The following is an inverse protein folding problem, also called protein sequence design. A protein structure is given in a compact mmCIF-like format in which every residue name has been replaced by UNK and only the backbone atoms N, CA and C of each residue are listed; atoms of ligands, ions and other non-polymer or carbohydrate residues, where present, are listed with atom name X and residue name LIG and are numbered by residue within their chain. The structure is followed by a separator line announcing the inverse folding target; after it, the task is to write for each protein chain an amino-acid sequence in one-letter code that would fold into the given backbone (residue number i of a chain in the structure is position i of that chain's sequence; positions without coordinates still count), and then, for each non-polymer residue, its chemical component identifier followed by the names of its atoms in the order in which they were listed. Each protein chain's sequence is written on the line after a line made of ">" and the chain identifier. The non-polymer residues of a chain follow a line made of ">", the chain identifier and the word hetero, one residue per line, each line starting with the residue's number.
data_IF_446698161505
#
_entry.id   IF_446698161505
#
_cell.length_a   1.000
_cell.length_b   1.000
_cell.length_c   1.000
_cell.angle_alpha   90.00
_cell.angle_beta   90.00
_cell.angle_gamma   90.00
#
_symmetry.space_group_name_H-M   'P 1'
#
loop_
_entity.id
_entity.type
_entity.pdbx_description
1 polymer ?
#
# COMPACT_ATOMS: atom_id res chain seq x y z
N UNK A 1 -3.58 22.02 17.70
CA UNK A 1 -3.70 21.22 19.26
C UNK A 1 -3.47 19.92 19.57
N UNK A 2 -2.87 19.09 20.01
CA UNK A 2 -2.65 17.92 19.85
C UNK A 2 -3.37 17.02 20.69
N UNK A 3 -4.36 16.83 20.65
CA UNK A 3 -5.49 16.57 21.45
C UNK A 3 -5.76 15.34 20.81
N UNK A 4 -5.74 14.03 20.97
CA UNK A 4 -6.19 12.78 20.56
C UNK A 4 -7.44 12.46 21.93
N UNK A 5 -8.97 12.35 21.40
CA UNK A 5 -9.85 12.45 22.39
C UNK A 5 -9.41 12.69 23.62
N UNK A 6 -9.56 12.44 24.78
CA UNK A 6 -9.03 12.70 26.23
C UNK A 6 -7.72 13.06 26.61
N UNK A 7 -6.76 12.37 25.67
CA UNK A 7 -5.38 12.89 26.09
C UNK A 7 -4.37 14.24 24.61
N UNK A 8 -3.75 14.56 25.46
CA UNK A 8 -2.78 15.44 25.05
C UNK A 8 -1.34 15.41 25.72
N UNK A 9 -0.78 15.05 23.98
CA UNK A 9 0.11 14.58 22.98
C UNK A 9 1.29 15.89 22.73
N UNK A 10 2.24 16.25 23.36
CA UNK A 10 2.68 17.38 22.98
C UNK A 10 4.20 17.06 23.41
N UNK A 11 5.20 18.24 23.02
CA UNK A 11 6.72 18.36 22.93
C UNK A 11 7.55 19.43 22.34
N UNK A 12 8.68 19.54 22.83
CA UNK A 12 9.74 20.41 22.73
C UNK A 12 10.92 19.49 22.14
N UNK A 13 11.88 20.10 21.39
CA UNK A 13 12.95 20.00 21.77
C UNK A 13 14.39 20.36 22.68
N UNK A 14 14.02 21.38 23.63
CA UNK A 14 14.53 21.59 24.38
C UNK A 14 13.99 21.73 25.56
N UNK A 15 14.04 21.67 26.99
CA UNK A 15 13.67 21.71 28.44
C UNK A 15 12.90 22.90 28.81
N UNK A 16 13.46 23.98 28.02
CA UNK A 16 12.73 25.07 28.78
C UNK A 16 11.65 25.57 27.41
N UNK A 17 11.56 25.35 26.46
CA UNK A 17 10.77 25.34 25.62
C UNK A 17 9.25 24.33 25.82
N UNK A 18 9.71 22.82 26.47
CA UNK A 18 8.69 22.24 26.86
C UNK A 18 8.20 22.72 28.17
N UNK A 19 9.10 23.31 29.00
CA UNK A 19 8.14 24.01 30.23
C UNK A 19 7.63 25.14 30.15
N UNK A 20 7.64 26.31 28.91
CA UNK A 20 7.12 26.78 28.52
C UNK A 20 5.63 26.70 27.91
N UNK A 21 5.81 25.33 26.93
CA UNK A 21 4.41 25.17 26.37
C UNK A 21 3.83 24.28 27.48
N UNK A 22 4.50 23.27 28.35
CA UNK A 22 3.30 22.85 29.52
C UNK A 22 2.76 24.23 30.31
N UNK A 23 3.43 24.87 30.83
CA UNK A 23 2.79 26.13 30.92
C UNK A 23 1.69 26.65 30.07
N UNK A 24 1.95 26.77 29.24
CA UNK A 24 0.57 28.11 28.33
C UNK A 24 -0.09 26.74 28.53
N UNK A 25 -0.07 25.48 28.05
CA UNK A 25 -1.54 24.42 27.78
C UNK A 25 -2.22 24.27 28.77
N UNK A 26 -1.30 24.20 30.14
CA UNK A 26 -1.81 24.40 31.20
C UNK A 26 -2.81 25.06 31.83
N UNK A 27 -2.45 26.46 31.86
CA UNK A 27 -3.30 27.82 31.64
C UNK A 27 -4.27 28.19 30.56
N UNK A 28 -4.56 27.53 29.35
CA UNK A 28 -5.24 27.38 28.65
C UNK A 28 -6.83 26.39 29.15
N UNK A 29 -6.07 24.96 29.15
CA UNK A 29 -7.00 24.39 29.75
C UNK A 29 -7.85 24.71 30.97
N UNK A 30 -6.87 25.19 31.75
CA UNK A 30 -7.70 25.75 33.16
C UNK A 30 -8.79 27.41 33.09
N UNK A 31 -8.42 27.86 31.72
CA UNK A 31 -9.57 28.64 31.29
C UNK A 31 -10.64 28.15 31.35
N UNK A 32 -10.38 27.29 30.66
CA UNK A 32 -11.67 26.57 29.96
C UNK A 32 -12.29 25.33 31.78
N UNK A 33 -12.48 25.72 32.42
CA UNK A 33 -12.23 25.18 33.63
C UNK A 33 -12.13 23.27 33.54
N UNK A 34 -11.29 22.92 32.51
CA UNK A 34 -10.52 21.83 32.69
C UNK A 34 -9.14 21.73 33.19
N UNK A 35 -8.99 20.28 33.88
CA UNK A 35 -7.39 19.79 34.86
C UNK A 35 -6.84 18.93 34.02
N UNK A 36 -6.00 19.19 34.19
CA UNK A 36 -4.84 17.84 32.93
C UNK A 36 -4.31 17.03 34.07
N UNK A 37 -4.45 15.93 34.23
CA UNK A 37 -4.07 14.95 34.98
C UNK A 37 -3.20 13.74 34.16
N UNK A 38 -2.76 12.79 35.29
CA UNK A 38 -1.78 11.69 34.79
C UNK A 38 -0.61 12.21 33.57
N UNK A 39 0.06 13.45 34.02
CA UNK A 39 1.23 13.77 33.58
C UNK A 39 2.00 12.50 33.27
N UNK A 40 2.82 12.42 32.17
CA UNK A 40 3.83 11.71 32.14
C UNK A 40 4.85 12.34 31.03
N UNK A 41 6.20 11.86 31.06
CA UNK A 41 7.32 12.51 30.51
C UNK A 41 8.77 11.34 30.71
N UNK A 42 9.40 11.73 29.45
CA UNK A 42 11.15 11.24 29.17
C UNK A 42 11.87 11.70 29.98
N UNK A 43 11.26 13.39 30.22
CA UNK A 43 12.68 14.18 30.88
C UNK A 43 11.96 14.25 32.29
N UNK A 44 13.11 13.81 33.69
CA UNK A 44 12.63 14.29 34.62
C UNK A 44 12.21 15.35 35.06
N UNK A 45 13.05 16.69 34.69
CA UNK A 45 12.96 18.02 34.88
C UNK A 45 11.38 18.62 34.94
N UNK A 46 11.44 17.87 33.16
CA UNK A 46 9.75 18.44 33.41
C UNK A 46 9.36 17.89 34.23
N UNK A 47 8.92 16.31 34.26
CA UNK A 47 7.91 15.59 35.08
C UNK A 47 8.15 16.43 36.70
N UNK A 48 9.42 16.92 37.11
CA UNK A 48 9.41 17.12 38.32
C UNK A 48 8.43 18.98 38.67
N UNK A 49 8.00 19.82 37.63
CA UNK A 49 7.36 20.81 37.76
C UNK A 49 5.66 20.06 37.71
N UNK A 50 5.53 19.60 37.36
CA UNK A 50 4.21 18.47 37.91
C UNK A 50 3.50 17.99 39.44
N UNK A 51 2.83 18.62 40.18
CA UNK A 51 2.54 18.36 41.43
C UNK A 51 2.26 16.95 41.44
N UNK A 52 2.44 16.20 42.47
CA UNK A 52 3.04 14.71 42.32
C UNK A 52 1.56 13.61 42.13
N UNK A 53 0.47 14.32 42.39
CA UNK A 53 -0.57 13.46 42.50
C UNK A 53 -1.72 13.94 41.30
N UNK A 54 -0.86 15.04 40.51
CA UNK A 54 -1.49 15.03 38.87
C UNK A 54 -0.45 14.15 38.55
N UNK A 55 0.63 13.88 38.63
CA UNK A 55 1.62 12.81 37.88
C UNK A 55 0.97 10.91 37.28
N UNK A 56 1.70 10.51 36.58
CA UNK A 56 1.01 9.14 36.03
C UNK A 56 1.42 8.58 37.65
N UNK A 57 0.68 7.39 38.18
CA UNK A 57 0.98 6.86 39.04
C UNK A 57 1.77 5.33 38.69
N UNK A 58 1.32 4.68 37.49
CA UNK A 58 2.30 3.80 36.73
C UNK A 58 3.83 4.71 35.98
N UNK A 59 4.31 3.55 36.33
CA UNK A 59 5.92 3.61 35.64
C UNK A 59 5.71 4.05 33.91
N UNK A 60 4.48 3.72 32.94
CA UNK A 60 4.27 3.67 31.95
C UNK A 60 2.52 3.99 31.73
N UNK A 61 2.65 4.56 30.42
CA UNK A 61 1.81 4.98 30.05
C UNK A 61 1.06 3.72 28.62
N UNK A 62 -0.32 3.30 29.14
CA UNK A 62 -0.89 2.60 27.82
C UNK A 62 -1.81 3.36 27.22
N UNK A 63 -1.41 3.06 26.24
CA UNK A 63 -2.10 3.53 24.54
C UNK A 63 -3.81 3.07 24.68
N UNK A 64 -4.03 1.95 25.22
CA UNK A 64 -5.05 1.20 25.29
C UNK A 64 -6.01 1.12 26.69
N UNK A 65 -6.63 2.43 26.37
CA UNK A 65 -7.44 2.34 28.07
C UNK A 65 -8.98 2.09 28.02
N UNK A 66 -8.89 0.92 26.82
CA UNK A 66 -10.26 -0.04 26.97
C UNK A 66 -9.64 -0.80 28.22
N UNK A 67 -11.36 -1.06 29.16
CA UNK A 67 -11.43 -1.94 29.70
C UNK A 67 -11.13 -3.91 29.51
N UNK A 68 -11.03 -3.72 28.15
CA UNK A 68 -11.40 -5.09 27.73
C UNK A 68 -9.78 -5.61 28.21
N UNK A 69 -10.06 -7.09 28.08
CA UNK A 69 -8.44 -8.00 28.29
C UNK A 69 -8.26 -8.16 27.28
N UNK A 70 -7.11 -7.53 26.42
CA UNK A 70 -6.42 -7.28 25.44
C UNK A 70 -5.62 -8.79 25.57
N UNK A 71 -4.40 -9.42 24.40
CA UNK A 71 -3.79 -10.31 24.16
C UNK A 71 -2.26 -9.68 24.06
N UNK A 72 -2.19 -8.64 23.60
CA UNK A 72 -1.10 -7.75 22.76
C UNK A 72 -1.55 -6.23 22.93
N UNK A 73 -0.79 -5.57 23.95
CA UNK A 73 -1.23 -4.12 23.74
C UNK A 73 0.17 -3.00 24.02
N UNK A 74 0.06 -2.21 23.48
CA UNK A 74 1.71 -1.12 23.26
C UNK A 74 1.80 -0.34 24.66
N UNK A 75 2.27 -0.19 25.26
CA UNK A 75 2.94 0.63 26.50
C UNK A 75 4.19 1.25 25.69
N UNK A 76 4.09 2.50 26.70
CA UNK A 76 5.37 3.54 26.64
C UNK A 76 5.88 3.57 27.96
N UNK A 77 7.28 3.31 27.97
CA UNK A 77 7.69 3.43 29.47
C UNK A 77 8.52 4.84 29.09
N UNK A 78 8.27 6.37 29.84
CA UNK A 78 8.69 7.38 29.84
C UNK A 78 10.35 7.45 29.99
N UNK A 79 10.76 7.25 30.95
CA UNK A 79 11.80 7.07 31.74
C UNK A 79 13.19 6.50 30.94
N UNK A 80 12.99 5.98 29.89
CA UNK A 80 13.68 5.02 28.50
C UNK A 80 13.41 5.64 27.22
N UNK A 81 12.18 6.05 27.64
CA UNK A 81 11.92 6.41 25.61
C UNK A 81 11.81 5.48 25.04
N UNK A 82 10.65 4.13 25.78
CA UNK A 82 10.91 3.07 24.75
C UNK A 82 9.30 2.29 24.26
N UNK A 83 9.07 2.11 23.59
CA UNK A 83 7.67 1.04 23.49
C UNK A 83 7.79 0.05 23.99
N UNK A 84 7.07 -0.36 24.35
CA UNK A 84 7.21 -2.40 25.06
C UNK A 84 5.48 -2.96 24.52
N UNK A 85 5.23 -4.21 24.35
CA UNK A 85 3.99 -4.87 24.28
C UNK A 85 4.04 -5.25 25.95
N UNK A 86 2.33 -5.36 26.00
CA UNK A 86 1.73 -6.06 26.97
C UNK A 86 1.84 -7.61 26.45
N UNK A 87 1.87 -8.20 28.03
CA UNK A 87 1.95 -9.70 27.32
C UNK A 87 0.53 -9.74 28.35
N UNK A 88 -0.53 -10.62 27.77
CA UNK A 88 -1.76 -11.74 28.34
C UNK A 88 -1.49 -12.98 27.49
N UNK A 89 -1.49 -13.82 28.25
CA UNK A 89 -0.75 -15.14 27.80
C UNK A 89 -2.13 -15.61 27.06
N UNK A 90 -1.55 -15.97 25.93
CA UNK A 90 -2.43 -17.00 25.15
C UNK A 90 -3.25 -18.20 25.30
N UNK A 91 -3.65 -18.34 26.80
CA UNK A 91 -4.36 -19.57 27.54
C UNK A 91 -5.36 -19.64 26.81
N UNK A 92 -5.96 -20.81 26.70
CA UNK A 92 -7.33 -21.51 26.47
C UNK A 92 -8.00 -22.51 27.44
N UNK A 93 -8.36 -22.11 28.29
CA UNK A 93 -9.40 -23.53 28.98
C UNK A 93 -10.51 -23.65 28.47
N UNK A 94 -10.40 -24.92 27.32
CA UNK A 94 -11.61 -25.59 27.03
C UNK A 94 -11.27 -26.43 25.62
N UNK A 95 -12.12 -26.35 24.77
CA UNK A 95 -12.01 -26.58 23.48
C UNK A 95 -11.51 -25.42 22.44
N UNK A 96 -10.18 -25.58 22.06
CA UNK A 96 -10.10 -24.42 20.64
C UNK A 96 -10.97 -24.78 19.66
N UNK A 97 -11.45 -23.57 19.42
CA UNK A 97 -12.62 -23.62 18.38
C UNK A 97 -12.63 -22.30 17.78
N UNK A 98 -12.94 -22.40 15.93
CA UNK A 98 -12.88 -20.99 15.13
C UNK A 98 -13.19 -19.71 15.86
N UNK A 99 -14.35 -19.64 16.61
CA UNK A 99 -14.82 -18.91 17.26
C UNK A 99 -13.73 -18.23 18.24
N UNK A 100 -13.08 -18.81 19.39
CA UNK A 100 -12.00 -18.60 20.10
C UNK A 100 -10.96 -17.91 19.91
N UNK A 101 -10.52 -18.47 18.54
CA UNK A 101 -9.28 -18.57 17.79
C UNK A 101 -9.52 -17.31 17.26
N UNK A 102 -10.59 -16.80 16.74
CA UNK A 102 -10.63 -15.29 16.43
C UNK A 102 -10.81 -14.35 17.30
N UNK A 103 -11.36 -14.32 17.99
CA UNK A 103 -11.49 -13.93 19.63
C UNK A 103 -10.39 -13.58 20.14
N UNK A 104 -9.37 -14.63 20.53
CA UNK A 104 -8.14 -13.88 20.61
C UNK A 104 -7.16 -13.14 19.49
N UNK A 105 -6.89 -13.40 18.49
CA UNK A 105 -6.69 -12.46 17.33
C UNK A 105 -7.29 -11.31 17.55
N UNK A 106 -8.42 -11.42 17.60
CA UNK A 106 -8.56 -9.95 17.74
C UNK A 106 -8.47 -9.01 18.87
N UNK A 107 -8.14 -9.25 20.39
CA UNK A 107 -7.34 -9.16 21.09
C UNK A 107 -5.98 -8.20 20.78
N UNK A 108 -5.43 -8.59 19.48
CA UNK A 108 -4.50 -8.44 19.81
C UNK A 108 -3.71 -7.17 18.93
N UNK A 109 -3.35 -6.03 19.50
CA UNK A 109 -3.24 -4.50 19.46
C UNK A 109 -1.80 -4.53 18.78
N UNK A 110 -1.83 -4.17 17.78
CA UNK A 110 -0.66 -4.09 16.99
C UNK A 110 -0.76 -2.83 15.88
N UNK A 111 -1.06 -1.29 16.21
CA UNK A 111 -1.46 -0.32 15.23
C UNK A 111 -0.80 -0.29 14.01
N UNK A 112 0.63 0.00 14.37
CA UNK A 112 1.63 -0.11 13.81
C UNK A 112 2.11 -1.47 12.97
N UNK A 113 1.84 -2.39 13.03
CA UNK A 113 2.47 -2.92 12.63
C UNK A 113 3.78 -3.69 12.67
N UNK A 114 4.51 -3.33 13.69
CA UNK A 114 5.62 -3.92 14.54
C UNK A 114 5.70 -5.45 14.61
N UNK A 115 5.00 -6.09 14.78
CA UNK A 115 4.74 -7.75 14.95
C UNK A 115 4.02 -8.18 13.68
N UNK A 116 4.04 -7.50 13.11
CA UNK A 116 3.25 -8.22 11.70
C UNK A 116 4.41 -9.61 11.63
N UNK A 117 5.35 -9.92 11.04
CA UNK A 117 5.71 -10.97 11.24
C UNK A 117 5.26 -12.26 11.55
N UNK A 118 4.61 -12.10 13.24
CA UNK A 118 3.94 -12.95 14.14
C UNK A 118 2.42 -12.47 12.95
N UNK A 119 2.17 -11.74 13.29
CA UNK A 119 0.71 -11.56 13.35
C UNK A 119 -0.16 -12.55 12.04
N UNK A 120 0.69 -12.32 11.10
CA UNK A 120 0.84 -12.74 9.65
C UNK A 120 0.33 -14.32 9.79
N UNK A 121 1.00 -14.98 10.75
CA UNK A 121 0.72 -16.48 11.09
C UNK A 121 -0.36 -16.75 11.76
N UNK A 122 -1.14 -16.30 12.89
CA UNK A 122 -2.69 -15.61 13.17
C UNK A 122 -3.90 -15.89 11.83
N UNK A 123 -3.49 -14.84 11.03
CA UNK A 123 -4.29 -14.25 10.04
C UNK A 123 -4.88 -15.32 8.90
N UNK A 124 -3.23 -16.33 8.81
CA UNK A 124 -2.90 -17.22 8.15
C UNK A 124 -4.13 -18.70 8.62
N UNK A 125 -3.80 -19.03 9.97
CA UNK A 125 -4.73 -20.01 10.37
C UNK A 125 -6.13 -19.84 10.35
N UNK A 126 -6.40 -18.48 10.44
CA UNK A 126 -7.72 -18.05 10.43
C UNK A 126 -8.29 -18.68 9.16
N UNK A 127 -7.51 -18.05 8.48
CA UNK A 127 -7.83 -18.22 6.50
C UNK A 127 -7.96 -19.61 6.12
N UNK A 128 -7.15 -20.64 6.98
CA UNK A 128 -6.99 -21.86 6.54
C UNK A 128 -8.36 -22.56 7.17
N UNK A 129 -8.63 -22.19 8.30
CA UNK A 129 -10.15 -22.48 8.80
C UNK A 129 -11.35 -22.14 8.22
N UNK A 130 -11.40 -21.44 7.87
CA UNK A 130 -11.90 -20.25 6.75
C UNK A 130 -12.53 -21.29 5.07
N UNK A 131 -11.13 -21.86 4.98
CA UNK A 131 -10.97 -23.03 3.33
C UNK A 131 -11.78 -24.27 3.87
N UNK A 132 -11.28 -24.75 4.89
CA UNK A 132 -11.49 -26.05 5.49
C UNK A 132 -13.70 -25.80 6.37
N UNK A 133 -14.13 -24.61 5.80
CA UNK A 133 -15.37 -24.80 6.39
C UNK A 133 -16.11 -25.02 7.65
N UNK A 134 -15.04 -25.00 8.67
CA UNK A 134 -14.94 -24.84 10.18
C UNK A 134 -16.31 -24.66 10.49
N UNK A 135 -17.20 -25.08 11.25
CA UNK A 135 -18.19 -24.32 12.37
C UNK A 135 -18.11 -23.52 13.32
N UNK A 136 -18.48 -22.73 13.69
CA UNK A 136 -17.43 -21.66 14.70
C UNK A 136 -17.54 -22.05 16.24
N UNK A 137 -18.16 -22.86 16.24
CA UNK A 137 -18.17 -24.06 18.01
C UNK A 137 -17.74 -24.76 17.35
N UNK A 138 -16.79 -25.47 16.20
CA UNK A 138 -16.54 -26.82 15.78
C UNK A 138 -15.13 -26.95 16.10
N UNK A 139 -14.28 -28.07 16.84
CA UNK A 139 -12.98 -27.94 17.52
C UNK A 139 -12.01 -27.90 15.87
N UNK A 140 -10.72 -27.44 16.13
CA UNK A 140 -10.50 -27.29 15.28
C UNK A 140 -9.38 -28.81 14.64
N UNK A 141 -8.98 -28.89 13.71
CA UNK A 141 -7.77 -29.94 13.52
C UNK A 141 -6.58 -30.09 14.85
N UNK A 142 -6.26 -31.19 14.67
CA UNK A 142 -5.10 -31.49 15.57
C UNK A 142 -3.93 -30.70 15.15
N UNK A 143 -3.31 -30.83 13.66
CA UNK A 143 -2.35 -29.91 13.02
C UNK A 143 -2.56 -28.20 13.48
N UNK A 144 -3.84 -27.76 13.68
CA UNK A 144 -4.24 -26.42 13.64
C UNK A 144 -3.92 -25.87 15.22
N UNK A 145 -4.33 -26.94 15.91
CA UNK A 145 -4.30 -26.76 17.57
C UNK A 145 -2.72 -26.48 17.74
N UNK A 146 -1.66 -27.80 17.40
CA UNK A 146 -0.32 -27.66 17.60
C UNK A 146 -0.03 -26.63 17.48
N UNK A 147 0.03 -25.95 16.00
CA UNK A 147 0.88 -25.13 15.55
C UNK A 147 0.15 -23.63 16.21
N UNK A 148 -0.69 -23.41 16.47
CA UNK A 148 -1.48 -22.44 17.61
C UNK A 148 -0.72 -23.04 18.61
N UNK A 149 -0.69 -23.49 19.63
CA UNK A 149 -0.35 -24.15 21.01
C UNK A 149 1.72 -23.42 20.92
N UNK A 150 2.33 -23.83 19.99
CA UNK A 150 3.51 -23.11 19.78
C UNK A 150 3.75 -21.48 19.30
N UNK A 151 2.92 -20.84 18.42
CA UNK A 151 2.82 -19.54 18.81
C UNK A 151 2.45 -19.12 19.76
N UNK A 152 1.49 -19.30 20.74
CA UNK A 152 0.66 -19.53 21.97
C UNK A 152 1.70 -19.16 22.99
N UNK A 153 2.61 -20.27 22.80
CA UNK A 153 4.08 -20.04 24.08
C UNK A 153 4.92 -19.38 23.55
N UNK A 154 5.15 -19.10 22.41
CA UNK A 154 6.23 -17.85 22.11
C UNK A 154 5.73 -16.01 22.15
N UNK A 155 4.59 -16.18 22.20
CA UNK A 155 3.92 -14.87 23.23
C UNK A 155 4.89 -14.48 24.22
N UNK A 156 5.42 -15.11 25.17
CA UNK A 156 6.15 -14.73 26.23
C UNK A 156 7.77 -13.64 25.96
N UNK A 157 7.97 -14.41 24.89
CA UNK A 157 9.31 -13.31 24.10
C UNK A 157 8.98 -12.20 23.61
N UNK A 158 7.68 -11.61 23.46
CA UNK A 158 6.96 -10.30 22.99
C UNK A 158 7.59 -9.53 24.15
N UNK A 159 7.60 -9.04 25.36
CA UNK A 159 8.36 -8.37 26.52
C UNK A 159 9.70 -7.79 26.02
N UNK A 160 10.20 -8.53 25.15
CA UNK A 160 11.75 -8.14 25.00
C UNK A 160 11.81 -7.57 24.10
N UNK A 161 10.59 -7.15 23.09
CA UNK A 161 10.81 -6.10 22.15
C UNK A 161 10.93 -4.83 22.57
N UNK A 162 11.60 -4.26 22.33
CA UNK A 162 11.88 -2.89 22.65
C UNK A 162 12.11 -2.16 21.09
N UNK A 163 10.80 -0.81 21.40
CA UNK A 163 10.92 -0.42 20.44
C UNK A 163 11.08 1.61 20.50
N UNK A 164 12.53 1.93 19.86
CA UNK A 164 12.65 3.26 20.66
C UNK A 164 10.87 3.99 19.87
N UNK A 165 11.33 5.14 20.81
CA UNK A 165 9.71 6.18 20.13
C UNK A 165 10.38 7.32 19.55
N UNK A 166 11.31 7.86 19.91
CA UNK A 166 12.41 8.79 19.45
C UNK A 166 12.71 8.24 17.85
N UNK A 167 12.14 8.77 16.57
CA UNK A 167 12.76 7.93 15.32
C UNK A 167 14.46 9.13 14.89
N UNK A 168 14.39 10.45 15.15
CA UNK A 168 15.68 11.09 15.14
C UNK A 168 16.81 11.12 15.71
N UNK A 169 17.64 11.34 15.21
CA UNK A 169 19.25 11.30 16.35
C UNK A 169 19.30 12.64 16.74
N UNK A 170 19.39 13.50 16.27
CA UNK A 170 19.64 15.23 16.64
C UNK A 170 17.98 15.72 16.81
N UNK A 171 17.56 16.97 16.85
CA UNK A 171 17.45 18.24 16.09
C UNK A 171 17.11 18.48 15.00
N UNK A 172 17.96 18.72 14.08
CA UNK A 172 18.49 19.02 13.17
C UNK A 172 19.09 17.58 12.00
N UNK A 173 17.95 16.81 11.45
CA UNK A 173 18.16 15.79 10.37
C UNK A 173 17.81 15.54 9.16
N UNK A 174 18.39 15.48 8.42
CA UNK A 174 17.94 14.56 6.81
C UNK A 174 16.88 13.29 7.52
N UNK A 175 15.89 13.40 6.85
CA UNK A 175 14.72 12.53 7.33
C UNK A 175 14.52 11.56 6.05
N UNK A 176 14.51 10.98 5.81
CA UNK A 176 14.70 9.90 4.21
C UNK A 176 12.74 8.71 4.83
N UNK A 177 12.11 8.49 3.69
CA UNK A 177 11.44 7.27 3.88
C UNK A 177 12.01 6.19 3.15
N UNK A 178 11.68 4.67 3.62
CA UNK A 178 12.02 3.70 2.41
C UNK A 178 11.15 2.87 2.76
N UNK A 179 10.20 2.36 1.90
CA UNK A 179 9.59 1.43 1.60
C UNK A 179 9.50 0.47 0.47
N UNK A 180 9.61 -0.89 1.49
CA UNK A 180 9.48 -1.98 0.62
C UNK A 180 7.98 -2.87 0.61
N UNK A 181 8.11 -3.58 -0.63
CA UNK A 181 6.76 -4.12 -0.60
C UNK A 181 6.91 -6.02 -0.96
N UNK A 182 6.51 -6.59 -1.04
CA UNK A 182 6.85 -8.36 -0.46
C UNK A 182 5.50 -8.73 -0.72
N UNK A 183 5.63 -9.94 -1.86
CA UNK A 183 4.55 -10.50 -1.54
C UNK A 183 4.49 -12.48 -2.09
N UNK A 184 3.83 -13.05 -1.31
CA UNK A 184 3.89 -14.47 -0.93
C UNK A 184 2.25 -15.28 -1.91
N UNK A 185 2.25 -16.65 -1.94
CA UNK A 185 1.02 -17.29 -2.15
C UNK A 185 0.19 -16.97 -1.04
N UNK A 186 1.07 -16.68 0.23
CA UNK A 186 0.31 -17.01 1.64
C UNK A 186 -0.80 -15.35 1.83
N UNK A 187 0.42 -14.22 1.44
CA UNK A 187 0.25 -12.94 2.32
C UNK A 187 1.20 -11.86 1.23
N UNK A 188 0.43 -10.92 1.52
CA UNK A 188 1.64 -9.72 0.97
C UNK A 188 1.81 -8.51 1.84
N UNK A 189 2.56 -7.54 1.77
CA UNK A 189 3.03 -6.76 3.00
C UNK A 189 3.72 -5.81 2.29
N UNK A 190 3.64 -4.46 3.51
CA UNK A 190 4.63 -3.67 3.32
C UNK A 190 5.13 -2.81 4.43
N UNK A 191 6.01 -2.61 4.54
CA UNK A 191 7.01 -1.91 5.76
C UNK A 191 7.66 -0.63 5.08
N UNK A 192 7.30 0.01 6.18
CA UNK A 192 8.23 1.61 5.92
C UNK A 192 8.91 1.68 7.36
N UNK A 193 10.66 2.11 6.51
CA UNK A 193 11.80 2.41 7.70
C UNK A 193 11.64 3.95 7.71
N UNK A 194 12.44 4.84 8.60
CA UNK A 194 13.19 5.83 8.72
C UNK A 194 14.44 5.49 8.60
N UNK A 195 15.26 6.58 7.97
CA UNK A 195 16.73 6.77 8.15
C UNK A 195 16.66 8.50 8.34
N UNK A 196 17.21 8.91 9.76
CA UNK A 196 17.20 10.23 10.08
C UNK A 196 19.27 10.19 10.18
N UNK A 197 19.51 10.76 9.68
CA UNK A 197 20.93 11.60 9.25
C UNK A 197 21.31 12.76 10.15
N UNK A 198 21.88 12.77 11.17
CA UNK A 198 22.57 13.96 11.66
C UNK A 198 23.53 14.76 11.16
N UNK A 199 24.11 16.08 10.84
CA UNK A 199 25.00 16.66 10.72
C UNK A 199 26.28 16.13 11.33
N UNK A 200 26.22 15.31 12.33
CA UNK A 200 28.07 14.68 13.09
C UNK A 200 27.72 13.37 11.81
N UNK A 201 26.76 12.60 11.31
CA UNK A 201 26.73 11.65 10.45
C UNK A 201 26.51 10.39 11.46
N UNK A 202 25.81 10.75 12.24
CA UNK A 202 25.22 9.65 13.49
C UNK A 202 24.12 9.13 12.12
N UNK A 203 23.64 7.93 12.29
CA UNK A 203 22.65 7.43 11.67
C UNK A 203 21.46 6.32 12.30
N UNK A 204 20.25 6.68 12.15
CA UNK A 204 19.34 6.02 12.94
C UNK A 204 18.31 5.60 12.05
N UNK A 205 17.72 4.10 12.26
CA UNK A 205 17.57 3.76 10.86
C UNK A 205 16.29 2.67 11.59
N UNK A 206 14.91 2.85 11.62
CA UNK A 206 13.75 2.31 12.78
C UNK A 206 12.84 1.57 11.60
N UNK A 207 11.66 1.00 11.84
CA UNK A 207 10.59 0.30 11.48
C UNK A 207 9.61 1.80 11.85
N UNK A 208 8.87 2.51 11.08
CA UNK A 208 7.90 3.12 11.58
C UNK A 208 6.43 2.45 11.29
N UNK A 209 5.95 2.10 10.49
CA UNK A 209 5.08 1.31 10.29
C UNK A 209 4.93 0.05 9.11
N UNK A 210 4.17 -0.68 9.48
CA UNK A 210 3.97 -2.06 8.34
C UNK A 210 2.69 -2.75 8.59
N UNK A 211 2.18 -3.00 7.44
CA UNK A 211 0.82 -3.55 7.09
C UNK A 211 1.05 -4.84 6.09
N UNK A 212 0.36 -6.48 6.89
CA UNK A 212 -0.08 -7.26 5.87
C UNK A 212 -1.44 -7.33 5.71
N UNK A 213 -1.23 -8.12 4.41
CA UNK A 213 -3.01 -8.78 4.01
C UNK A 213 -2.70 -10.18 3.52
N UNK A 214 -3.64 -10.99 4.19
CA UNK A 214 -3.75 -12.56 3.20
C UNK A 214 -3.93 -12.94 2.31
N UNK A 215 -3.35 -13.22 1.40
CA UNK A 215 -3.98 -13.60 -0.23
C UNK A 215 -5.34 -13.71 -0.09
N UNK A 216 -5.87 -13.08 -1.34
CA UNK A 216 -7.18 -13.49 -1.73
C UNK A 216 -7.39 -15.45 -1.42
N UNK A 217 -8.74 -15.45 -0.74
CA UNK A 217 -9.19 -17.09 -1.79
C UNK A 217 -9.09 -17.21 -2.63
N UNK A 218 -9.90 -16.19 -3.39
CA UNK A 218 -9.43 -16.84 -4.95
C UNK A 218 -8.28 -16.62 -5.68
N UNK A 219 -8.01 -17.68 -6.58
CA UNK A 219 -6.28 -17.86 -6.27
C UNK A 219 -5.90 -16.42 -7.86
N UNK A 220 -4.82 -15.86 -6.97
CA UNK A 220 -4.28 -14.77 -7.91
C UNK A 220 -2.93 -14.71 -8.34
N UNK A 221 -2.36 -14.50 -9.57
CA UNK A 221 -0.64 -14.74 -10.08
C UNK A 221 -0.28 -14.51 -9.17
N UNK A 222 1.19 -14.55 -8.78
CA UNK A 222 2.23 -14.36 -7.99
C UNK A 222 2.56 -12.29 -8.38
N UNK A 223 3.01 -12.39 -9.59
CA UNK A 223 2.96 -10.64 -9.78
C UNK A 223 1.66 -9.53 -9.65
N UNK A 224 0.62 -10.37 -9.98
CA UNK A 224 -0.72 -9.68 -9.30
C UNK A 224 -0.81 -9.59 -7.45
N UNK A 225 -0.07 -10.27 -6.79
CA UNK A 225 0.03 -10.04 -5.47
C UNK A 225 1.24 -9.22 -5.13
N UNK A 226 2.10 -9.41 -5.90
CA UNK A 226 3.48 -8.25 -5.79
C UNK A 226 2.76 -6.87 -6.38
N UNK A 227 1.86 -6.83 -6.83
CA UNK A 227 1.44 -5.50 -7.40
C UNK A 227 0.68 -5.21 -6.42
N UNK A 228 0.02 -5.97 -5.33
CA UNK A 228 -1.20 -5.20 -4.21
C UNK A 228 -0.13 -4.89 -3.50
N UNK A 229 0.70 -5.72 -3.06
CA UNK A 229 1.77 -5.18 -2.36
C UNK A 229 2.32 -3.97 -2.51
N UNK A 230 2.83 -3.76 -3.62
CA UNK A 230 3.49 -2.16 -4.51
C UNK A 230 2.01 -0.69 -4.37
N UNK A 231 0.90 -1.98 -3.92
CA UNK A 231 -0.29 -0.46 -4.08
C UNK A 231 -0.50 -0.18 -2.65
N UNK A 232 -0.58 -1.37 -1.82
CA UNK A 232 -0.06 -1.31 -0.01
C UNK A 232 0.45 -0.06 0.61
N UNK A 233 1.95 -0.19 -0.16
CA UNK A 233 2.95 0.47 -0.06
C UNK A 233 2.86 1.77 0.12
N UNK A 234 2.54 2.08 -1.41
CA UNK A 234 2.40 3.71 -1.95
C UNK A 234 0.88 4.18 -1.15
N UNK A 235 0.11 3.74 -0.40
CA UNK A 235 -0.78 4.07 0.58
C UNK A 235 -0.44 4.65 1.93
N UNK A 236 0.11 3.32 2.13
CA UNK A 236 1.26 3.26 3.27
C UNK A 236 2.24 4.71 3.26
N UNK A 237 2.83 4.61 3.09
CA UNK A 237 3.72 5.93 2.38
C UNK A 237 3.12 7.01 2.47
N UNK A 238 1.78 7.49 1.89
CA UNK A 238 1.33 8.71 1.82
C UNK A 238 0.58 9.13 3.08
N UNK A 239 0.12 7.91 3.87
CA UNK A 239 -0.34 7.84 5.00
C UNK A 239 0.99 8.26 6.12
N UNK A 240 1.56 7.56 5.75
CA UNK A 240 2.65 8.29 6.95
C UNK A 240 3.50 9.43 6.84
N UNK A 241 3.29 10.01 5.70
CA UNK A 241 3.96 11.13 5.51
C UNK A 241 3.18 12.18 5.83
N UNK A 242 1.63 11.56 6.05
CA UNK A 242 0.49 13.09 6.45
C UNK A 242 0.81 12.83 7.79
N UNK A 243 0.73 11.81 8.31
CA UNK A 243 0.46 11.28 9.95
C UNK A 243 1.95 11.55 10.81
N UNK A 244 3.19 12.05 9.81
CA UNK A 244 4.05 12.48 10.63
C UNK A 244 4.60 14.28 10.90
N UNK A 245 3.53 14.24 9.85
CA UNK A 245 3.88 15.96 9.62
C UNK A 245 5.03 16.77 10.01
N UNK A 246 6.74 16.24 9.18
CA UNK A 246 7.63 16.34 9.23
C UNK A 246 8.63 16.55 8.34
N UNK A 247 9.15 17.40 7.49
CA UNK A 247 10.09 16.99 6.45
C UNK A 247 10.41 16.18 5.84
N UNK A 248 9.98 15.28 5.37
CA UNK A 248 10.45 14.64 4.65
C UNK A 248 11.51 15.05 3.22
N UNK A 249 13.29 14.51 3.53
CA UNK A 249 13.88 14.99 2.44
C UNK A 249 13.42 14.11 1.12
N UNK A 250 13.51 12.73 1.34
CA UNK A 250 13.00 11.75 0.09
C UNK A 250 12.50 10.42 0.61
N UNK A 251 11.32 10.37 -0.24
CA UNK A 251 10.62 9.27 0.16
C UNK A 251 10.95 7.82 -0.91
N UNK A 252 11.13 6.78 -1.42
CA UNK A 252 11.60 5.57 -2.26
C UNK A 252 11.04 4.49 -1.85
N UNK A 253 10.57 3.69 -2.84
CA UNK A 253 10.05 2.27 -2.89
C UNK A 253 10.98 0.97 -3.40
N UNK A 254 10.78 0.46 -2.91
CA UNK A 254 11.49 -1.15 -3.59
C UNK A 254 10.58 -2.33 -3.16
N UNK A 255 10.85 -2.98 -4.28
CA UNK A 255 10.01 -4.28 -4.51
C UNK A 255 11.17 -5.70 -5.07
N UNK A 256 11.51 -6.54 -5.32
CA UNK A 256 12.06 -7.81 -5.37
C UNK A 256 11.21 -7.87 -7.13
N UNK A 257 9.97 -7.56 -7.49
CA UNK A 257 8.90 -8.14 -8.73
C UNK A 257 9.60 -6.95 -9.28
N UNK A 258 10.43 -7.34 -10.32
CA UNK A 258 10.88 -6.68 -11.81
C UNK A 258 9.81 -6.51 -12.89
N UNK A 259 8.65 -7.53 -13.10
CA UNK A 259 7.61 -7.44 -13.56
C UNK A 259 6.81 -6.06 -13.00
N UNK A 260 6.25 -6.31 -11.90
CA UNK A 260 5.63 -4.59 -11.34
C UNK A 260 6.02 -3.36 -11.33
N UNK A 261 8.18 -3.66 -11.40
CA UNK A 261 8.53 -2.27 -11.73
C UNK A 261 8.15 -1.95 -13.14
N UNK A 262 8.43 -3.12 -13.95
CA UNK A 262 8.18 -2.80 -15.23
C UNK A 262 6.38 -2.38 -15.64
N UNK A 263 5.55 -2.85 -15.00
CA UNK A 263 4.09 -2.54 -14.80
C UNK A 263 4.08 -0.89 -14.73
N UNK A 264 4.94 -0.44 -13.41
CA UNK A 264 4.79 0.74 -12.88
C UNK A 264 5.17 2.25 -13.93
N UNK A 265 6.67 1.50 -14.23
CA UNK A 265 7.17 2.48 -15.68
C UNK A 265 6.23 2.71 -16.57
N UNK A 266 5.38 1.81 -16.70
CA UNK A 266 4.33 2.23 -18.14
C UNK A 266 3.29 2.66 -17.79
N UNK A 267 2.91 3.19 -18.98
CA UNK A 267 1.36 3.99 -18.98
C UNK A 267 0.40 3.00 -18.53
N UNK A 268 -0.55 3.51 -17.63
CA UNK A 268 -1.83 2.20 -17.32
C UNK A 268 -2.38 1.88 -18.09
N UNK A 269 -3.12 2.10 -19.57
CA UNK A 269 -3.95 1.61 -20.35
C UNK A 269 -3.45 0.64 -21.43
N UNK A 270 -1.77 0.39 -20.96
CA UNK A 270 -1.23 -0.74 -21.32
C UNK A 270 -1.52 -1.83 -21.30
N UNK A 271 -2.30 -1.92 -19.77
CA UNK A 271 -2.65 -3.24 -19.14
C UNK A 271 -3.90 -3.51 -19.09
N UNK A 272 -4.35 -4.81 -19.16
CA UNK A 272 -5.47 -5.19 -18.71
C UNK A 272 -6.07 -4.59 -17.23
N UNK A 273 -7.33 -4.79 -17.41
CA UNK A 273 -8.24 -3.71 -16.42
C UNK A 273 -7.62 -3.68 -14.87
N UNK A 274 -7.30 -4.85 -14.32
CA UNK A 274 -6.70 -5.14 -12.71
C UNK A 274 -5.52 -4.62 -12.53
N UNK A 275 -4.77 -4.87 -13.46
CA UNK A 275 -3.06 -3.89 -13.47
C UNK A 275 -3.38 -2.78 -13.63
N UNK A 276 -4.22 -2.10 -14.73
CA UNK A 276 -4.34 -0.94 -14.98
C UNK A 276 -4.34 0.15 -14.11
N UNK A 277 -6.07 -0.29 -13.31
CA UNK A 277 -6.34 0.09 -12.52
C UNK A 277 -5.82 0.30 -10.98
N UNK A 278 -4.24 -0.71 -10.75
CA UNK A 278 -3.48 -0.38 -9.86
C UNK A 278 -2.26 0.23 -9.94
N UNK A 279 -2.44 0.15 -11.39
CA UNK A 279 -0.67 0.97 -11.71
C UNK A 279 -1.27 2.63 -11.60
N UNK A 280 -2.38 2.56 -12.81
CA UNK A 280 -2.67 3.95 -12.13
C UNK A 280 -2.85 4.36 -10.89
N UNK A 281 -3.24 4.13 -9.85
CA UNK A 281 -3.29 4.28 -8.52
C UNK A 281 -2.18 4.77 -7.78
N UNK A 282 -0.82 3.90 -8.06
CA UNK A 282 0.45 3.44 -8.18
C UNK A 282 1.05 5.01 -8.39
N UNK A 283 1.04 5.40 -9.53
CA UNK A 283 0.99 6.66 -10.66
C UNK A 283 0.72 7.61 -10.08
N UNK A 284 -0.19 7.66 -9.34
CA UNK A 284 -1.01 8.93 -8.53
C UNK A 284 -0.24 9.13 -7.02
N UNK A 285 -0.12 8.34 -6.96
CA UNK A 285 0.74 8.53 -5.52
C UNK A 285 2.55 8.72 -5.03
N UNK A 286 3.21 8.36 -6.45
CA UNK A 286 4.73 8.02 -6.46
C UNK A 286 4.55 8.48 -7.87
N UNK A 287 6.12 8.78 -8.24
CA UNK A 287 6.53 8.43 -9.74
C UNK A 287 7.33 6.82 -9.64
N UNK A 288 7.38 7.11 -11.15
CA UNK A 288 8.13 5.95 -11.91
C UNK A 288 9.83 5.83 -10.97
N UNK A 289 10.28 7.14 -11.12
CA UNK A 289 11.61 7.49 -10.36
C UNK A 289 11.89 7.15 -9.18
N UNK A 290 10.87 7.02 -8.40
CA UNK A 290 11.15 6.45 -6.84
C UNK A 290 11.07 5.09 -6.80
N UNK A 291 10.77 4.27 -7.49
CA UNK A 291 10.74 2.77 -7.26
C UNK A 291 12.09 1.67 -7.70
N UNK A 292 12.39 0.95 -7.06
CA UNK A 292 13.80 0.63 -7.49
C UNK A 292 13.52 -1.10 -7.28
N UNK A 293 14.39 -1.71 -7.70
CA UNK A 293 14.59 -3.34 -7.28
C UNK A 293 15.69 -3.56 -6.54
N UNK A 294 15.06 -4.40 -5.36
CA UNK A 294 15.92 -5.11 -4.44
C UNK A 294 15.71 -7.03 -4.30
N UNK A 295 16.17 -7.26 -4.00
CA UNK A 295 15.96 -8.42 -3.24
C UNK A 295 15.67 -8.78 -1.63
N UNK A 296 14.52 -9.55 -1.62
CA UNK A 296 14.44 -10.22 -0.31
C UNK A 296 14.69 -9.26 0.95
N UNK A 297 13.65 -8.10 1.17
CA UNK A 297 13.91 -6.82 1.92
C UNK A 297 12.38 -7.06 3.18
N UNK A 298 10.85 -7.88 2.45
CA UNK A 298 10.29 -7.43 3.31
C UNK A 298 9.29 -8.95 3.46
N UNK A 299 10.25 -10.05 3.57
CA UNK A 299 9.89 -11.62 3.70
C UNK A 299 9.60 -11.89 4.89
N UNK A 300 10.18 -11.56 5.51
CA UNK A 300 9.38 -11.91 7.37
C UNK A 300 7.81 -11.79 7.45
N UNK A 301 7.40 -10.72 6.98
CA UNK A 301 6.06 -9.88 6.90
C UNK A 301 5.27 -10.90 5.86
N UNK A 302 5.41 -11.70 5.03
CA UNK A 302 4.75 -12.39 4.28
C UNK A 302 4.79 -13.69 4.34
N UNK A 303 5.93 -14.16 4.92
CA UNK A 303 6.34 -15.89 5.40
C UNK A 303 5.72 -16.05 7.07
N UNK A 304 6.18 -14.83 7.76
CA UNK A 304 5.76 -15.46 9.29
C UNK A 304 7.18 -15.94 9.58
N UNK A 305 7.38 -15.68 11.24
CA UNK A 305 8.69 -16.19 11.84
C UNK A 305 8.52 -16.19 13.07
N UNK A 306 8.89 -17.21 14.32
CA UNK A 306 9.08 -17.16 15.66
C UNK A 306 8.96 -15.61 15.95
N UNK A 307 8.85 -15.74 17.16
CA UNK A 307 9.14 -14.63 18.22
C UNK A 307 10.94 -14.08 18.69
N UNK A 308 10.94 -15.42 18.80
CA UNK A 308 12.59 -15.14 18.87
C UNK A 308 13.55 -15.23 17.59
N UNK A 309 12.79 -15.22 16.43
CA UNK A 309 13.41 -15.25 15.07
C UNK A 309 13.45 -13.69 14.89
N UNK A 310 11.71 -12.81 15.74
CA UNK A 310 11.56 -11.42 15.11
C UNK A 310 12.92 -11.12 15.84
N UNK A 311 13.07 -11.10 17.11
CA UNK A 311 14.14 -10.78 18.26
C UNK A 311 15.04 -10.43 17.53
N UNK A 312 15.82 -11.19 17.09
CA UNK A 312 17.03 -11.45 16.43
C UNK A 312 17.10 -10.87 15.13
N UNK A 313 16.06 -10.33 14.45
CA UNK A 313 16.48 -10.15 13.09
C UNK A 313 16.40 -8.60 12.90
N UNK A 314 16.58 -8.45 11.29
CA UNK A 314 16.40 -7.20 10.96
C UNK A 314 15.09 -6.34 10.35
N UNK A 315 14.02 -6.65 10.88
CA UNK A 315 12.69 -6.84 10.58
C UNK A 315 12.55 -4.93 11.61
N UNK A 316 13.09 -5.12 12.36
CA UNK A 316 12.62 -3.42 13.38
C UNK A 316 13.78 -2.38 13.13
N UNK A 317 14.78 -3.07 12.55
CA UNK A 317 15.88 -1.95 12.03
C UNK A 317 16.48 -1.95 10.59
N UNK A 318 15.60 -2.35 10.00
CA UNK A 318 15.66 -2.70 8.06
C UNK A 318 16.92 -2.94 7.63
N UNK A 319 17.08 -3.53 6.57
CA UNK A 319 18.20 -3.94 5.72
C UNK A 319 19.92 -3.33 5.94
N UNK A 320 20.63 -3.96 5.79
CA UNK A 320 22.45 -3.66 6.41
C UNK A 320 22.26 -2.19 5.38
N UNK A 321 21.71 -2.45 4.19
CA UNK A 321 22.11 -1.47 3.18
C UNK A 321 22.04 0.41 3.83
N UNK A 322 20.79 0.22 4.11
CA UNK A 322 20.27 1.28 4.81
C UNK A 322 21.26 2.11 6.19
N UNK A 323 21.79 1.39 6.33
CA UNK A 323 23.05 1.81 7.46
C UNK A 323 23.89 2.24 7.07
N UNK A 324 24.29 2.30 5.61
CA UNK A 324 25.46 2.57 5.03
C UNK A 324 25.49 4.11 4.77
N UNK A 325 26.70 4.68 3.56
CA UNK A 325 26.23 5.99 3.53
C UNK A 325 24.99 6.08 2.55
N UNK A 326 24.30 7.23 2.68
CA UNK A 326 23.53 7.53 1.54
C UNK A 326 24.12 8.82 0.86
N UNK A 327 23.58 8.72 -1.00
CA UNK A 327 22.86 8.37 -1.44
C UNK A 327 22.85 6.44 -1.94
N UNK A 328 22.54 5.69 -1.69
CA UNK A 328 22.42 4.31 -2.16
C UNK A 328 23.07 4.34 -3.58
N UNK A 329 23.86 3.31 -3.90
CA UNK A 329 23.82 2.89 -5.51
C UNK A 329 22.74 2.00 -6.16
N UNK A 330 21.80 2.03 -6.59
CA UNK A 330 20.73 1.17 -7.38
C UNK A 330 21.15 1.29 -8.28
N UNK A 331 21.46 -0.14 -8.81
CA UNK A 331 21.27 -0.86 -10.33
C UNK A 331 20.31 -0.44 -11.11
N UNK A 332 20.66 0.42 -11.57
CA UNK A 332 19.00 1.12 -13.11
C UNK A 332 18.33 0.23 -13.43
N UNK A 333 18.85 -0.81 -14.11
CA UNK A 333 18.59 -1.80 -14.91
C UNK A 333 17.23 -2.34 -14.36
N UNK A 334 16.27 -2.07 -15.36
CA UNK A 334 14.54 -3.00 -15.45
C UNK A 334 15.25 -3.87 -16.63
N UNK A 335 15.15 -5.21 -15.17
CA UNK A 335 14.63 -6.22 -16.94
C UNK A 335 13.51 -6.32 -17.78
N UNK A 336 13.54 -6.58 -18.76
CA UNK A 336 12.10 -6.85 -19.34
C UNK A 336 11.91 -8.16 -19.45
N UNK A 337 10.99 -8.29 -18.70
CA UNK A 337 10.36 -9.88 -18.42
C UNK A 337 9.28 -10.14 -19.10
N UNK A 338 9.44 -11.58 -19.77
CA UNK A 338 8.49 -12.11 -20.23
C UNK A 338 6.65 -11.74 -20.19
N UNK A 339 6.50 -11.76 -19.01
CA UNK A 339 5.37 -12.03 -18.36
C UNK A 339 4.87 -11.05 -18.43
N UNK A 340 5.05 -9.59 -18.24
CA UNK A 340 4.47 -8.20 -18.65
C UNK A 340 3.80 -8.19 -20.07
N UNK A 341 4.20 -9.05 -20.84
CA UNK A 341 3.57 -9.02 -22.35
C UNK A 341 2.11 -9.84 -21.95
N UNK A 342 2.28 -10.95 -21.05
CA UNK A 342 0.95 -11.67 -20.87
C UNK A 342 -0.20 -10.39 -20.27
N UNK A 343 -0.22 -9.54 -19.52
CA UNK A 343 -1.50 -9.01 -18.92
C UNK A 343 -1.27 -7.27 -20.09
N UNK A 344 -0.76 -7.85 -20.81
CA UNK A 344 -1.09 -6.12 -22.09
C UNK A 344 -2.00 -6.60 -22.44
N UNK A 345 -2.64 -5.35 -23.14
CA UNK A 345 -3.92 -5.33 -23.85
C UNK A 345 -3.51 -5.27 -25.15
N UNK A 346 -3.92 -6.12 -26.08
CA UNK A 346 -3.79 -6.28 -27.53
C UNK A 346 -4.27 -5.03 -27.75
N UNK A 347 -3.51 -4.45 -28.74
CA UNK A 347 -4.25 -3.44 -29.50
C UNK A 347 -4.23 -3.88 -30.96
N UNK A 348 -5.62 -4.15 -31.37
CA UNK A 348 -5.75 -4.72 -32.90
C UNK A 348 -5.15 -3.20 -33.78
N UNK A 349 -4.17 -3.47 -34.42
CA UNK A 349 -4.03 -2.88 -35.31
C UNK A 349 -4.27 -2.90 -36.47
N UNK A 350 -5.25 -2.61 -36.85
CA UNK A 350 -5.88 -2.95 -38.09
C UNK A 350 -5.40 -1.69 -39.11
N UNK A 351 -4.18 -2.39 -39.40
CA UNK A 351 -3.80 -1.95 -41.23
C UNK A 351 -4.23 -1.78 -42.40
N UNK A 352 -5.00 -0.55 -42.73
CA UNK A 352 -5.03 -0.40 -43.94
C UNK A 352 -3.91 0.08 -45.15
N UNK A 353 -3.58 -0.94 -45.89
CA UNK A 353 -2.94 -0.90 -47.14
C UNK A 353 -3.77 -0.54 -47.80
N UNK A 354 -4.01 1.42 -48.26
CA UNK A 354 -3.89 2.08 -49.37
C UNK A 354 -2.71 1.79 -50.50
N UNK A 355 -3.26 1.06 -51.62
CA UNK A 355 -2.13 1.31 -52.69
C UNK A 355 -1.75 2.17 -53.16
N UNK A 356 -0.69 2.50 -53.25
CA UNK A 356 -0.24 4.31 -53.74
C UNK A 356 -0.66 4.27 -55.41
N UNK A 357 -1.05 3.52 -55.76
CA UNK A 357 -2.28 3.48 -57.15
C UNK A 357 -3.75 3.87 -56.86
N UNK A 358 -4.07 4.77 -57.29
CA UNK A 358 -5.35 5.05 -57.14
C UNK A 358 -5.94 3.71 -58.04
N UNK A 359 -6.58 2.71 -57.73
CA UNK A 359 -7.21 1.88 -59.20
C UNK A 359 -8.02 3.00 -60.01
N UNK A 360 -7.38 2.69 -61.44
CA UNK A 360 -7.93 3.29 -62.31
C UNK A 360 -9.45 3.16 -62.47
N UNK A 361 -9.77 3.95 -62.43
CA UNK A 361 -11.39 4.04 -62.13
C UNK A 361 -12.29 3.44 -62.87
N UNK A 362 -11.61 2.68 -64.01
CA UNK A 362 -12.27 1.95 -65.09
C UNK A 362 -12.28 0.42 -64.32
N UNK A 363 -11.88 0.19 -63.07
CA UNK A 363 -11.87 -1.26 -62.87
C UNK A 363 -13.33 -1.30 -62.22
N UNK A 364 -14.21 -0.37 -61.72
CA UNK A 364 -15.65 -0.69 -61.73
C UNK A 364 -16.51 -0.65 -62.30
N UNK A 365 -15.95 -0.15 -63.57
CA UNK A 365 -17.15 0.25 -65.01
C UNK A 365 -16.96 -1.46 -65.72
N UNK A 366 -16.04 -2.10 -65.97
CA UNK A 366 -15.69 -3.73 -66.31
C UNK A 366 -16.26 -4.43 -65.54
N UNK A 367 -16.39 -4.28 -64.21
CA UNK A 367 -17.76 -5.02 -62.94
C UNK A 367 -18.84 -5.16 -63.08
N UNK A 368 -19.41 -4.60 -64.14
CA UNK A 368 -20.88 -3.97 -63.88
C UNK A 368 -21.33 -4.05 -65.33
N UNK A 369 -22.28 -5.38 -66.02
CA UNK A 369 -22.59 -5.50 -67.38
C UNK A 369 -24.09 -4.49 -67.55
N UNK A 370 -24.45 -3.37 -67.05
CA UNK A 370 -25.25 -2.47 -66.94
C UNK A 370 -24.85 -1.12 -66.06
N UNK A 371 -24.82 -0.03 -67.16
CA UNK A 371 -24.53 1.34 -66.09
C UNK A 371 -25.90 1.80 -65.68
N UNK A 372 -26.78 1.03 -65.61
CA UNK A 372 -27.80 1.52 -64.45
C UNK A 372 -27.83 0.86 -63.17
N UNK A 373 -27.07 -0.35 -63.49
CA UNK A 373 -26.87 -1.37 -61.83
C UNK A 373 -25.60 -0.45 -61.33
N UNK A 374 -24.71 0.20 -62.38
CA UNK A 374 -23.36 0.70 -61.71
C UNK A 374 -23.84 2.26 -60.75
N UNK A 375 -24.47 3.20 -61.65
CA UNK A 375 -25.36 4.03 -61.18
C UNK A 375 -25.94 4.31 -60.36
N UNK A 376 -26.83 3.19 -59.63
CA UNK A 376 -27.52 2.52 -58.17
C UNK A 376 -26.62 2.23 -56.93
N UNK A 377 -25.45 1.36 -57.60
CA UNK A 377 -24.33 0.54 -56.43
C UNK A 377 -23.66 2.61 -55.88
N UNK A 378 -23.35 3.35 -57.24
CA UNK A 378 -22.36 4.57 -56.73
C UNK A 378 -23.34 4.88 -56.36
N UNK A 379 -24.10 5.15 -56.29
CA UNK A 379 -25.48 6.02 -55.78
C UNK A 379 -25.57 5.85 -54.23
N UNK A 380 -25.46 4.57 -53.56
CA UNK A 380 -25.84 3.93 -52.32
C UNK A 380 -24.55 4.52 -51.81
N UNK A 381 -23.42 3.66 -52.45
CA UNK A 381 -22.15 4.47 -51.70
C UNK A 381 -21.61 6.06 -51.38
N UNK A 382 -22.05 6.48 -52.10
CA UNK A 382 -21.97 8.23 -52.36
C UNK A 382 -22.87 8.31 -50.34
N UNK A 383 -24.27 7.91 -50.61
CA UNK A 383 -25.24 8.23 -49.84
C UNK A 383 -24.61 7.19 -48.66
N UNK A 384 -23.68 6.16 -48.42
CA UNK A 384 -23.43 6.02 -47.17
C UNK A 384 -22.06 6.97 -46.35
N UNK A 385 -21.56 7.40 -47.34
CA UNK A 385 -20.48 8.29 -47.22
C UNK A 385 -21.35 9.70 -46.63
N UNK A 386 -22.20 10.34 -46.79
CA UNK A 386 -22.90 11.40 -46.66
C UNK A 386 -23.36 10.78 -45.23
N UNK A 387 -23.64 10.43 -45.24
CA UNK A 387 -24.29 9.42 -43.69
C UNK A 387 -23.69 9.54 -42.69
N UNK A 388 -22.72 8.84 -43.24
CA UNK A 388 -21.50 8.42 -41.98
C UNK A 388 -20.51 9.80 -41.68
N UNK A 389 -20.65 10.90 -42.74
CA UNK A 389 -20.27 12.36 -42.35
C UNK A 389 -21.28 13.11 -41.91
N UNK A 390 -22.31 13.18 -42.24
CA UNK A 390 -22.95 14.09 -41.58
C UNK A 390 -24.23 13.23 -40.86
N UNK A 391 -24.36 13.08 -39.43
CA UNK A 391 -25.06 12.30 -38.80
C UNK A 391 -26.21 12.93 -37.98
N UNK A 392 -26.87 14.03 -38.14
CA UNK A 392 -27.75 14.91 -38.24
C UNK A 392 -28.78 14.81 -38.87
N UNK A 393 -28.49 14.52 -40.58
CA UNK A 393 -29.70 14.65 -41.45
C UNK A 393 -29.25 13.71 -42.51
N UNK A 394 -29.81 11.85 -41.88
CA UNK A 394 -29.42 11.12 -42.88
C UNK A 394 -30.34 10.55 -43.84
N UNK A 395 -29.79 10.39 -45.01
CA UNK A 395 -30.92 9.80 -46.45
C UNK A 395 -31.28 8.67 -46.50
N UNK A 396 -32.42 8.15 -45.91
CA UNK A 396 -32.91 7.03 -46.53
C UNK A 396 -34.24 6.82 -47.19
N UNK A 397 -34.19 5.64 -47.47
CA UNK A 397 -35.28 4.83 -48.30
C UNK A 397 -35.17 4.23 -49.72
N UNK A 398 -35.75 4.61 -50.61
CA UNK A 398 -35.08 4.72 -52.26
C UNK A 398 -34.56 5.34 -52.80
N UNK A 399 -33.24 5.62 -53.62
CA UNK A 399 -32.78 6.85 -54.43
C UNK A 399 -33.55 7.73 -55.23
N UNK A 400 -33.51 8.78 -54.80
CA UNK A 400 -33.61 9.54 -55.27
C UNK A 400 -33.07 10.16 -56.50
N UNK A 401 -33.99 10.88 -57.67
CA UNK A 401 -33.14 11.29 -59.03
C UNK A 401 -31.90 12.25 -58.85
N UNK A 402 -31.98 12.96 -57.64
CA UNK A 402 -30.63 13.41 -57.41
C UNK A 402 -29.88 12.74 -57.24
N UNK A 403 -29.66 11.90 -56.41
CA UNK A 403 -28.63 11.21 -55.86
C UNK A 403 -27.99 10.04 -57.20
N UNK A 404 -29.00 9.86 -57.82
CA UNK A 404 -28.60 8.84 -59.39
C UNK A 404 -27.42 9.84 -60.09
N UNK A 405 -28.59 10.90 -60.62
CA UNK A 405 -27.16 12.21 -61.18
C UNK A 405 -26.18 12.27 -60.70
N UNK A 406 -25.99 12.89 -59.54
CA UNK A 406 -24.88 12.82 -58.84
C UNK A 406 -23.85 11.95 -58.85
N UNK A 407 -24.17 10.73 -58.78
CA UNK A 407 -23.25 9.81 -59.53
C UNK A 407 -22.72 9.25 -60.64
N UNK A 408 -23.50 10.42 -61.56
CA UNK A 408 -22.30 10.49 -62.86
C UNK A 408 -21.71 11.46 -62.99
N UNK A 409 -22.02 12.68 -62.28
CA UNK A 409 -21.55 14.01 -62.43
C UNK A 409 -19.67 14.08 -61.89
N UNK A 410 -19.84 13.67 -60.45
CA UNK A 410 -18.46 13.83 -59.93
C UNK A 410 -17.45 12.94 -60.51
N UNK A 411 -17.29 12.04 -61.66
CA UNK A 411 -16.14 11.82 -62.53
C UNK A 411 -15.55 12.13 -63.40
N UNK A 412 -16.21 13.54 -63.89
CA UNK A 412 -16.04 14.06 -65.05
C UNK A 412 -14.99 15.94 -64.42
N UNK A 413 -14.61 15.29 -62.49
CA UNK A 413 -13.97 16.69 -62.47
C UNK A 413 -12.29 16.22 -61.87
N UNK A 414 -12.02 15.08 -62.55
CA UNK A 414 -10.51 14.70 -62.35
C UNK A 414 -10.06 13.88 -63.44
N UNK A 415 -10.03 14.65 -64.68
CA UNK A 415 -8.75 14.52 -65.88
C UNK A 415 -8.20 15.72 -66.05
#
# INVERSE_FOLDING_TARGET
>A
MDFYVDDLMSGANSLSEALELQNQLTQMVSSAGLVLRKGASNCSELLNSIDSDMRLSNTSLNFDDDDTVKTLGILWYPASDVFYFKITPLSFEGTLTKRTLLSTIAKTFDPLGWLSPITIQYKTIMQRLWKQQLKWDERVPTDIKLEWEQLANDVQFVKDIKIPRFLLVDSDNLFHLFGFSDASEKAYAAAIYCLSVSDTGKINVQLIIAKTRVAPLKTVSLPRLELCGALLLVKLMDFTCKALNYPISQAQFYTDSTIVLSWIGSHASRWKTFVANRVAKIQTLSSATQWHHISGSADLATRGVSFSTLLTSIWLCGPKFLHEIFPFQTDSSVPTSNDAVQEERYCTLQSILVPNHLPDGNDLLHKFSSLSKLKRVISYCLRFVNNCKNSKDKTNGFLKTNELNNAIVKRKIHR
#
